data_IF_616993579115
#
_entry.id   IF_616993579115
#
_cell.length_a   1.000
_cell.length_b   1.000
_cell.length_c   1.000
_cell.angle_alpha   90.00
_cell.angle_beta   90.00
_cell.angle_gamma   90.00
#
_symmetry.space_group_name_H-M   'P 1'
#
loop_
_entity.id
_entity.type
_entity.pdbx_description
1 polymer ?
#
# COMPACT_ATOMS: atom_id res chain seq x y z
N UNK A 1 2.69 11.99 -13.00
CA UNK A 1 2.91 10.26 -12.95
C UNK A 1 1.48 9.78 -12.99
N UNK A 2 2.07 8.32 -13.59
CA UNK A 2 1.10 7.17 -14.02
C UNK A 2 1.19 6.48 -13.02
N UNK A 3 -0.21 5.64 -12.98
CA UNK A 3 -0.18 4.33 -12.17
C UNK A 3 0.83 3.31 -12.11
N UNK A 4 1.39 3.25 -12.96
CA UNK A 4 2.96 2.25 -12.70
C UNK A 4 3.77 2.72 -12.57
N UNK A 5 4.04 4.22 -12.55
CA UNK A 5 5.26 5.20 -11.77
C UNK A 5 4.99 4.98 -10.55
N UNK A 6 3.81 5.40 -9.95
CA UNK A 6 3.42 5.62 -8.24
C UNK A 6 3.87 4.17 -7.73
N UNK A 7 3.75 2.66 -8.01
CA UNK A 7 3.40 1.52 -7.87
C UNK A 7 5.16 1.08 -8.16
N UNK A 8 5.55 1.69 -8.87
CA UNK A 8 7.31 1.57 -9.07
C UNK A 8 8.32 2.50 -7.96
N UNK A 9 7.54 3.72 -7.38
CA UNK A 9 7.79 4.78 -6.57
C UNK A 9 7.22 3.92 -4.89
N UNK A 10 6.78 3.02 -4.51
CA UNK A 10 5.95 2.71 -3.51
C UNK A 10 6.94 1.76 -3.54
N UNK A 11 7.20 0.58 -4.35
CA UNK A 11 8.12 -0.63 -4.30
C UNK A 11 9.45 -0.50 -3.80
N UNK A 12 10.65 0.49 -4.80
CA UNK A 12 11.52 1.12 -4.19
C UNK A 12 11.15 1.73 -2.81
N UNK A 13 10.63 2.71 -2.70
CA UNK A 13 10.44 2.87 -1.10
C UNK A 13 10.38 1.81 -0.28
N UNK A 14 9.37 0.98 -0.31
CA UNK A 14 9.50 -0.50 0.28
C UNK A 14 10.61 -1.07 1.04
N UNK A 15 11.44 -1.30 -0.35
CA UNK A 15 12.42 -2.34 -0.29
C UNK A 15 13.55 -1.36 0.37
N UNK A 16 13.77 -0.17 0.13
CA UNK A 16 15.24 0.38 0.48
C UNK A 16 14.21 0.75 2.26
N UNK A 17 13.33 1.15 2.57
CA UNK A 17 13.01 1.24 3.63
C UNK A 17 12.87 0.24 4.50
N UNK A 18 12.64 -1.17 4.06
CA UNK A 18 12.60 -2.22 4.63
C UNK A 18 12.85 -3.09 4.65
N UNK A 19 14.28 -3.44 3.59
CA UNK A 19 14.90 -4.37 3.40
C UNK A 19 15.52 -5.31 3.81
N UNK A 20 16.28 -4.36 5.33
CA UNK A 20 17.48 -4.40 6.71
C UNK A 20 16.52 -5.65 7.35
N UNK A 21 14.90 -5.51 7.41
CA UNK A 21 13.87 -5.82 8.01
C UNK A 21 13.31 -7.42 7.68
N UNK A 22 14.03 -7.75 6.44
CA UNK A 22 14.11 -9.17 5.55
C UNK A 22 12.77 -8.68 4.43
N UNK A 23 12.17 -8.03 4.14
CA UNK A 23 11.20 -8.11 3.29
C UNK A 23 11.77 -7.45 2.06
N UNK A 24 11.28 -9.12 1.18
CA UNK A 24 11.23 -8.94 0.04
C UNK A 24 9.91 -8.32 -1.07
N UNK A 25 10.26 -7.53 -2.06
CA UNK A 25 9.37 -6.47 -2.50
C UNK A 25 9.48 -7.03 -4.23
N UNK A 26 8.24 -7.41 -4.39
CA UNK A 26 8.01 -7.72 -5.65
C UNK A 26 6.57 -6.57 -6.49
N UNK A 27 6.73 -6.55 -7.75
CA UNK A 27 5.53 -5.80 -8.87
C UNK A 27 5.00 -7.61 -9.47
N UNK A 28 3.56 -6.81 -9.85
CA UNK A 28 3.10 -7.66 -10.94
C UNK A 28 2.79 -8.59 -10.22
N UNK A 29 2.34 -9.34 -9.41
CA UNK A 29 2.40 -10.66 -8.90
C UNK A 29 0.85 -11.27 -8.86
N UNK A 30 0.86 -12.55 -9.96
CA UNK A 30 -0.71 -13.00 -10.55
C UNK A 30 -0.92 -13.91 -9.23
N UNK A 31 -1.83 -14.07 -8.75
CA UNK A 31 -2.72 -14.49 -7.53
C UNK A 31 -3.91 -14.60 -7.92
N UNK A 32 -4.73 -15.40 -8.50
CA UNK A 32 -5.81 -16.63 -8.45
C UNK A 32 -6.97 -15.36 -9.20
N UNK A 33 -8.33 -15.25 -8.86
CA UNK A 33 -9.11 -13.85 -9.91
C UNK A 33 -9.73 -13.11 -8.80
N UNK A 34 -9.88 -11.93 -9.15
CA UNK A 34 -10.45 -10.90 -8.93
C UNK A 34 -11.67 -11.27 -8.18
N UNK A 35 -12.66 -10.24 -7.86
CA UNK A 35 -14.25 -10.58 -7.84
C UNK A 35 -15.20 -10.77 -8.97
N UNK A 36 -14.49 -10.34 -9.83
CA UNK A 36 -15.32 -10.35 -11.35
C UNK A 36 -14.79 -11.10 -12.15
N UNK A 37 -14.17 -12.45 -11.61
CA UNK A 37 -13.20 -13.06 -12.46
C UNK A 37 -12.41 -13.33 -13.84
N UNK A 38 -11.59 -11.88 -13.36
CA UNK A 38 -10.49 -11.70 -14.36
C UNK A 38 -9.11 -12.38 -13.62
N UNK A 39 -8.40 -12.56 -14.01
CA UNK A 39 -6.77 -12.80 -13.14
C UNK A 39 -6.43 -11.62 -12.41
N UNK A 40 -6.46 -11.33 -11.46
CA UNK A 40 -5.99 -10.71 -10.44
C UNK A 40 -4.64 -10.69 -10.51
N UNK A 41 -4.36 -9.05 -10.51
CA UNK A 41 -2.60 -8.81 -10.70
C UNK A 41 -1.91 -7.89 -9.36
N UNK A 42 -1.33 -8.01 -8.52
CA UNK A 42 -0.99 -7.30 -7.55
C UNK A 42 -0.09 -6.48 -7.32
N UNK A 43 0.07 -5.12 -7.99
CA UNK A 43 0.60 -4.19 -8.03
C UNK A 43 2.42 -4.19 -7.72
N UNK A 44 2.33 -4.49 -6.09
CA UNK A 44 3.22 -4.41 -4.99
C UNK A 44 3.15 -5.43 -3.76
N UNK A 45 3.78 -6.95 -4.26
CA UNK A 45 3.32 -7.74 -3.36
C UNK A 45 5.07 -7.93 -2.56
N UNK A 46 4.97 -8.02 -1.40
CA UNK A 46 6.04 -7.92 -0.38
C UNK A 46 5.43 -9.52 0.67
N UNK A 47 6.67 -10.04 0.74
CA UNK A 47 6.81 -11.06 1.09
C UNK A 47 8.10 -10.98 2.80
N UNK A 48 7.54 -11.31 3.91
CA UNK A 48 8.76 -10.68 5.00
C UNK A 48 9.43 -12.76 4.90
N UNK A 49 11.16 -12.44 5.07
CA UNK A 49 11.66 -13.97 4.24
C UNK A 49 12.10 -14.82 5.39
N UNK A 50 12.11 -14.22 6.88
CA UNK A 50 12.22 -15.51 7.57
C UNK A 50 10.92 -16.34 8.05
N UNK A 51 9.63 -15.47 7.63
CA UNK A 51 8.66 -16.33 7.94
C UNK A 51 7.71 -16.79 6.36
N UNK A 52 7.87 -16.22 6.02
CA UNK A 52 6.91 -16.22 4.61
C UNK A 52 5.64 -15.68 4.75
N UNK A 53 5.41 -14.32 5.95
CA UNK A 53 4.17 -13.63 6.03
C UNK A 53 3.96 -12.51 4.81
N UNK A 54 3.18 -12.87 4.06
CA UNK A 54 2.99 -11.84 2.66
C UNK A 54 1.88 -10.73 3.06
N UNK A 55 1.88 -9.56 2.14
CA UNK A 55 1.26 -8.63 2.20
C UNK A 55 1.08 -7.97 0.55
N UNK A 56 -0.05 -7.63 0.35
CA UNK A 56 -0.65 -7.18 -0.50
C UNK A 56 -0.96 -5.92 -1.18
N UNK A 57 -0.12 -4.73 -1.79
CA UNK A 57 -0.78 -3.41 -1.92
C UNK A 57 -1.29 -3.22 -3.69
N UNK A 58 -2.37 -2.71 -3.58
CA UNK A 58 -2.73 -2.40 -4.26
C UNK A 58 -2.66 -0.38 -4.78
N UNK A 59 -1.76 -0.18 -6.14
CA UNK A 59 -1.46 1.19 -5.66
C UNK A 59 -2.46 2.03 -6.97
N UNK A 60 -3.29 3.26 -6.09
CA UNK A 60 -4.30 4.04 -7.04
C UNK A 60 -3.55 5.56 -6.66
N UNK A 61 -3.35 6.18 -7.92
CA UNK A 61 -2.68 7.59 -8.04
C UNK A 61 -3.25 8.25 -8.93
N UNK A 62 -4.10 9.23 -8.42
CA UNK A 62 -5.07 10.17 -9.23
C UNK A 62 -4.76 11.60 -9.13
N UNK A 63 -4.07 12.50 -10.42
CA UNK A 63 -3.53 13.69 -9.91
C UNK A 63 -4.31 15.11 -10.02
N UNK A 64 -5.13 14.85 -11.15
CA UNK A 64 -6.49 15.22 -11.62
C UNK A 64 -7.72 14.58 -11.47
N UNK A 65 -8.77 14.78 -11.92
CA UNK A 65 -10.21 13.86 -12.07
C UNK A 65 -10.07 13.19 -13.08
N UNK A 66 -10.39 11.85 -12.71
CA UNK A 66 -10.44 11.33 -13.75
C UNK A 66 -11.13 9.76 -14.02
N UNK A 67 -10.55 8.55 -14.21
CA UNK A 67 -11.57 7.73 -13.93
C UNK A 67 -11.02 6.27 -13.22
N UNK A 68 -10.04 6.77 -12.47
CA UNK A 68 -9.53 6.13 -10.88
C UNK A 68 -10.19 6.29 -9.98
N UNK A 69 -11.39 6.97 -9.76
CA UNK A 69 -12.05 7.51 -8.70
C UNK A 69 -13.51 6.03 -8.97
N UNK A 70 -13.66 6.28 -10.21
CA UNK A 70 -14.87 5.11 -10.22
C UNK A 70 -14.55 3.56 -9.66
N UNK A 71 -12.87 3.42 -10.08
CA UNK A 71 -12.11 1.98 -8.87
C UNK A 71 -12.21 1.85 -7.71
N UNK A 72 -12.25 2.85 -6.89
CA UNK A 72 -12.07 3.06 -5.89
C UNK A 72 -13.31 1.54 -4.73
N UNK A 73 -14.46 2.16 -5.17
CA UNK A 73 -15.13 1.29 -4.50
C UNK A 73 -15.44 -0.25 -4.55
N UNK A 74 -14.62 -0.78 -5.97
CA UNK A 74 -14.40 -1.96 -6.80
C UNK A 74 -13.16 -2.50 -5.56
N UNK A 75 -12.12 -1.80 -5.79
CA UNK A 75 -10.83 -2.44 -5.81
C UNK A 75 -10.98 -2.12 -3.90
N UNK A 76 -11.68 -1.41 -3.21
CA UNK A 76 -11.65 -2.01 -1.59
C UNK A 76 -12.77 -2.88 -1.76
N UNK A 77 -13.91 -3.41 -1.98
CA UNK A 77 -14.41 -4.63 -2.03
C UNK A 77 -13.43 -6.00 -2.72
N UNK A 78 -13.12 -5.87 -3.86
CA UNK A 78 -11.77 -6.70 -3.87
C UNK A 78 -10.62 -7.02 -3.05
N UNK A 79 -10.24 -6.04 -2.43
CA UNK A 79 -9.39 -6.28 -1.15
C UNK A 79 -9.92 -7.36 -0.13
N UNK A 80 -11.04 -7.25 0.15
CA UNK A 80 -11.32 -8.23 0.98
C UNK A 80 -11.77 -9.84 0.57
N UNK A 81 -11.30 -9.92 -0.70
CA UNK A 81 -11.13 -11.10 -1.21
C UNK A 81 -10.19 -11.36 -1.74
N UNK A 82 -8.84 -10.93 -1.03
CA UNK A 82 -7.44 -11.41 -0.97
C UNK A 82 -7.43 -12.50 -0.09
N UNK A 83 -6.41 -13.61 -0.78
CA UNK A 83 -6.27 -14.75 -0.10
C UNK A 83 -4.95 -14.55 0.81
N UNK A 84 -4.83 -13.21 0.82
CA UNK A 84 -3.08 -12.80 2.04
C UNK A 84 -3.88 -11.39 2.53
N UNK A 85 -3.20 -11.04 3.48
CA UNK A 85 -3.92 -9.40 3.89
C UNK A 85 -3.46 -8.32 3.11
N UNK A 86 -3.37 -7.65 2.50
CA UNK A 86 -3.38 -6.12 1.97
C UNK A 86 -4.18 -4.83 2.02
N UNK A 87 -3.75 -3.95 1.30
CA UNK A 87 -4.30 -2.66 1.69
C UNK A 87 -4.41 -1.83 0.04
N UNK A 88 -4.69 -0.82 0.15
CA UNK A 88 -4.84 -0.07 -1.20
C UNK A 88 -3.62 1.34 -0.74
N UNK A 89 -2.43 1.50 -1.04
CA UNK A 89 -1.78 2.55 -1.21
C UNK A 89 -2.31 3.51 -2.43
N UNK A 90 -2.46 4.95 -1.98
CA UNK A 90 -3.29 6.22 -2.69
C UNK A 90 -2.30 7.53 -2.33
N UNK A 91 -2.24 7.96 -3.68
CA UNK A 91 -1.83 9.73 -3.32
C UNK A 91 -2.66 10.57 -4.84
N UNK A 92 -2.26 11.30 -4.88
CA UNK A 92 -2.30 12.87 -5.43
C UNK A 92 -4.00 13.46 -4.80
N UNK A 93 -3.74 14.66 -5.90
CA UNK A 93 -4.78 15.84 -5.42
C UNK A 93 -6.47 15.89 -6.02
N UNK A 94 -6.22 14.40 -7.39
CA UNK A 94 -6.87 13.93 -8.20
C UNK A 94 -8.38 13.70 -8.00
N UNK A 95 -8.55 13.01 -6.91
CA UNK A 95 -9.81 12.56 -6.17
C UNK A 95 -11.18 13.32 -5.53
N UNK A 96 -12.23 12.95 -5.89
CA UNK A 96 -12.99 13.37 -5.68
C UNK A 96 -13.53 13.62 -3.99
N UNK A 97 -13.90 14.38 -3.28
CA UNK A 97 -14.12 14.40 -2.22
C UNK A 97 -14.96 13.20 -1.33
N UNK A 98 -16.07 12.82 -2.03
CA UNK A 98 -16.54 11.63 -1.36
C UNK A 98 -15.61 10.54 -1.50
N UNK A 99 -14.74 9.91 -2.82
CA UNK A 99 -13.99 9.13 -2.74
C UNK A 99 -12.87 9.24 -2.01
N UNK A 100 -12.05 10.76 -1.57
CA UNK A 100 -10.99 10.63 -0.37
C UNK A 100 -11.41 10.17 0.46
N UNK A 101 -13.31 10.91 1.25
CA UNK A 101 -13.70 10.27 2.17
C UNK A 101 -13.56 8.77 2.32
N UNK A 102 -13.94 8.19 1.17
CA UNK A 102 -13.74 6.56 1.37
C UNK A 102 -12.45 6.21 1.47
N UNK A 103 -11.67 6.77 1.10
CA UNK A 103 -10.35 6.31 1.47
C UNK A 103 -9.49 6.52 2.78
N UNK A 104 -9.95 7.76 3.35
CA UNK A 104 -9.73 8.27 4.48
C UNK A 104 -10.57 7.32 5.62
N UNK A 105 -11.65 6.85 5.18
CA UNK A 105 -12.28 5.83 6.42
C UNK A 105 -12.34 4.28 6.12
N UNK A 106 -11.39 3.94 5.02
CA UNK A 106 -11.29 2.91 5.16
C UNK A 106 -9.71 2.09 5.86
N UNK A 107 -9.94 1.38 7.09
CA UNK A 107 -9.03 0.52 7.56
C UNK A 107 -7.87 0.24 6.95
N UNK A 108 -7.86 -0.54 5.47
CA UNK A 108 -7.03 -1.02 4.92
C UNK A 108 -6.80 -0.11 3.31
N UNK A 109 -6.63 1.30 3.91
CA UNK A 109 -6.22 2.05 2.60
C UNK A 109 -5.32 3.13 3.65
N UNK A 110 -4.35 3.21 2.53
CA UNK A 110 -3.25 4.21 3.26
C UNK A 110 -2.53 5.46 2.32
N UNK A 111 -3.04 6.69 2.31
CA UNK A 111 -1.94 7.46 1.81
C UNK A 111 -0.71 7.45 2.20
N UNK A 112 0.03 7.31 0.97
CA UNK A 112 1.80 7.21 0.66
C UNK A 112 2.72 8.31 -0.48
N UNK A 113 3.38 8.86 -0.02
CA UNK A 113 4.24 9.48 -1.58
C UNK A 113 4.98 9.99 -0.93
N UNK A 114 5.95 8.82 -1.22
CA UNK A 114 7.38 9.09 -0.82
C UNK A 114 8.30 9.89 -1.71
N UNK A 115 8.87 10.13 -1.46
CA UNK A 115 10.02 10.50 -2.53
C UNK A 115 11.01 10.17 -3.26
N UNK A 116 11.18 10.10 -4.42
CA UNK A 116 12.49 9.96 -5.13
C UNK A 116 13.48 9.03 -4.42
N UNK A 117 13.97 7.72 -4.03
CA UNK A 117 15.01 7.31 -3.12
C UNK A 117 14.91 8.12 -1.92
N UNK A 118 13.83 8.10 -1.13
CA UNK A 118 13.82 7.96 -0.05
C UNK A 118 13.73 6.64 0.87
N UNK A 119 14.33 7.25 1.84
CA UNK A 119 15.05 5.90 2.96
C UNK A 119 14.95 5.57 4.11
N UNK A 120 13.99 7.07 4.66
CA UNK A 120 13.12 7.34 6.06
C UNK A 120 12.36 7.87 5.93
N UNK A 121 11.40 7.77 7.42
CA UNK A 121 10.22 7.89 7.42
C UNK A 121 9.85 8.90 6.85
N UNK A 122 8.15 9.91 6.92
CA UNK A 122 7.94 10.82 6.48
C UNK A 122 6.83 10.88 6.86
N UNK A 123 5.92 12.66 6.68
CA UNK A 123 4.83 12.44 7.30
C UNK A 123 4.10 11.94 6.06
N UNK A 124 4.20 11.75 5.07
CA UNK A 124 3.75 11.48 3.79
C UNK A 124 3.73 9.90 3.72
N UNK A 125 4.69 9.39 4.61
CA UNK A 125 4.51 7.69 4.66
C UNK A 125 4.15 6.79 5.96
N UNK A 126 3.60 7.90 6.84
CA UNK A 126 3.67 6.88 7.88
C UNK A 126 2.34 6.26 7.80
N UNK A 127 1.16 6.63 7.10
CA UNK A 127 -0.35 5.38 7.20
C UNK A 127 0.36 4.24 6.95
N UNK A 128 0.85 4.25 5.85
CA UNK A 128 1.11 3.13 5.14
C UNK A 128 2.33 2.47 5.71
N UNK A 129 3.41 2.92 6.06
CA UNK A 129 4.30 2.73 7.81
C UNK A 129 3.80 1.78 8.84
N UNK A 130 2.48 2.34 8.70
CA UNK A 130 1.99 1.82 10.05
C UNK A 130 1.06 0.38 9.80
N UNK A 131 0.43 0.75 8.60
CA UNK A 131 -0.14 -0.56 8.02
C UNK A 131 0.77 -1.86 8.24
N UNK A 132 2.03 -1.18 7.56
CA UNK A 132 2.59 -2.63 7.37
C UNK A 132 3.54 -3.26 8.87
N UNK A 133 3.70 -1.94 9.74
CA UNK A 133 4.03 -2.34 11.19
C UNK A 133 3.07 -2.83 12.00
N UNK A 134 1.59 -2.84 11.71
CA UNK A 134 0.84 -3.22 12.32
C UNK A 134 0.84 -5.03 11.66
N UNK A 135 1.21 -5.23 10.18
CA UNK A 135 1.09 -6.54 9.90
C UNK A 135 2.16 -7.37 10.27
N UNK A 136 3.42 -7.09 10.17
CA UNK A 136 4.25 -7.63 10.37
C UNK A 136 5.16 -7.62 12.07
N UNK A 137 4.46 -6.59 12.83
CA UNK A 137 4.73 -6.25 14.30
C UNK A 137 6.00 -5.82 14.64
N UNK A 138 6.04 -4.83 13.19
CA UNK A 138 7.25 -3.97 13.86
C UNK A 138 6.78 -2.61 14.12
N UNK A 139 6.46 -2.72 15.67
CA UNK A 139 5.62 -1.69 16.47
C UNK A 139 6.52 -0.87 16.95
N UNK A 140 8.11 -1.10 17.00
CA UNK A 140 9.27 0.72 16.83
C UNK A 140 8.44 1.69 15.88
N UNK A 141 8.10 1.06 14.96
CA UNK A 141 7.94 2.13 14.09
C UNK A 141 6.72 2.79 14.52
N UNK A 142 5.71 2.36 15.13
CA UNK A 142 4.72 3.04 15.59
C UNK A 142 4.89 3.61 16.86
N UNK A 143 5.56 3.28 17.83
CA UNK A 143 5.93 3.71 19.33
C UNK A 143 7.10 4.55 19.71
N UNK A 144 8.30 4.39 18.44
CA UNK A 144 9.12 5.53 17.96
C UNK A 144 9.69 5.24 19.69
N UNK A 145 10.08 6.55 19.98
CA UNK A 145 10.88 6.99 21.10
C UNK A 145 10.16 6.95 22.58
N UNK A 146 8.92 6.86 22.85
CA UNK A 146 8.14 6.52 23.57
C UNK A 146 8.19 5.44 24.84
N UNK A 147 8.68 5.77 25.77
CA UNK A 147 8.59 4.48 26.72
C UNK A 147 7.26 3.74 27.81
N UNK A 148 7.80 2.73 27.73
CA UNK A 148 6.07 2.14 28.89
C UNK A 148 5.74 2.67 29.83
N UNK A 149 4.86 2.83 30.19
CA UNK A 149 4.56 3.29 31.60
C UNK A 149 4.64 2.35 32.14
#
# INVERSE_FOLDING_TARGET
>A
MTGAEYANLIASYLARRFGSRGLEVYREIRVGKSIIGKNRCIDVFCVRQADSTAFAIECKFQDSPGTVDEKIPYALDDLEALPMAGCIAYAGKGFSEGVLHMLQAAPRAAYCLPMREQDDASADTRELDHLLAAHFGWWDLVIGNKRPV
#
